data_IF_300070879664
#
_entry.id   IF_300070879664
#
_cell.length_a   1.000
_cell.length_b   1.000
_cell.length_c   1.000
_cell.angle_alpha   90.00
_cell.angle_beta   90.00
_cell.angle_gamma   90.00
#
_symmetry.space_group_name_H-M   'P 1'
#
loop_
_entity.id
_entity.type
_entity.pdbx_description
1 polymer ?
#
# COMPACT_ATOMS: atom_id res chain seq x y z
N UNK A 1 3.72 -12.41 13.92
CA UNK A 1 3.19 -13.69 14.25
C UNK A 1 2.27 -14.16 13.38
N UNK A 2 0.82 -13.41 13.06
CA UNK A 2 -0.04 -13.62 12.78
C UNK A 2 0.41 -14.70 11.37
N UNK A 3 0.87 -13.44 10.03
CA UNK A 3 1.48 -13.49 8.88
C UNK A 3 2.01 -14.64 8.79
N UNK A 4 3.37 -15.35 9.52
CA UNK A 4 3.96 -16.54 9.33
C UNK A 4 3.00 -17.49 9.66
N UNK A 5 2.06 -17.41 11.23
CA UNK A 5 1.35 -18.93 10.86
C UNK A 5 0.07 -18.67 9.49
N UNK A 6 -0.44 -18.11 9.11
CA UNK A 6 -1.39 -17.95 8.07
C UNK A 6 -0.42 -18.81 6.87
N UNK A 7 0.87 -18.27 6.88
CA UNK A 7 1.66 -19.14 5.76
C UNK A 7 2.01 -20.01 5.82
N UNK A 8 2.13 -20.90 7.34
CA UNK A 8 2.48 -22.12 7.62
C UNK A 8 1.18 -22.86 7.98
N UNK A 9 0.17 -22.05 7.73
CA UNK A 9 -0.67 -23.06 7.59
C UNK A 9 -1.38 -23.63 6.60
N UNK A 10 -0.94 -22.61 5.19
CA UNK A 10 -1.74 -23.00 4.12
C UNK A 10 -3.07 -23.46 3.21
N UNK A 11 -4.04 -22.99 4.27
CA UNK A 11 -5.12 -23.40 4.23
C UNK A 11 -5.85 -23.77 2.81
N UNK A 12 -5.78 -22.61 1.78
CA UNK A 12 -5.90 -22.40 0.49
C UNK A 12 -5.41 -23.53 -0.90
N UNK A 13 -6.26 -24.04 -1.60
CA UNK A 13 -5.16 -24.45 -2.66
C UNK A 13 -4.16 -23.59 -3.72
N UNK A 14 -4.97 -22.24 -3.90
CA UNK A 14 -3.74 -21.19 -4.35
C UNK A 14 -4.25 -19.89 -3.45
N UNK A 15 -3.63 -19.18 -4.15
CA UNK A 15 -3.85 -17.69 -3.32
C UNK A 15 -3.01 -17.38 -1.79
N UNK A 16 -2.51 -18.31 -1.49
CA UNK A 16 -1.74 -18.18 0.28
C UNK A 16 -1.80 -17.17 0.44
N UNK A 17 0.14 -17.08 -0.36
CA UNK A 17 0.69 -15.37 -0.24
C UNK A 17 0.05 -14.39 -0.74
N UNK A 18 -1.04 -14.23 -1.42
CA UNK A 18 -1.40 -13.32 -1.80
C UNK A 18 -2.73 -12.61 -0.66
N UNK A 19 -3.16 -13.39 -0.06
CA UNK A 19 -4.25 -13.71 0.56
C UNK A 19 -3.69 -13.39 2.24
N UNK A 20 -2.32 -13.79 2.72
CA UNK A 20 -1.54 -13.53 3.28
C UNK A 20 -1.07 -11.83 3.31
N UNK A 21 -0.91 -11.57 2.74
CA UNK A 21 -0.02 -10.14 2.52
C UNK A 21 -1.52 -9.57 2.77
N UNK A 22 -2.71 -9.50 2.14
CA UNK A 22 -3.89 -8.55 2.20
C UNK A 22 -4.27 -8.32 4.01
N UNK A 23 -3.98 -9.91 4.29
CA UNK A 23 -4.18 -9.87 5.86
C UNK A 23 -3.80 -9.17 6.63
N UNK A 24 -2.07 -9.14 6.40
CA UNK A 24 -1.41 -8.27 7.41
C UNK A 24 -1.95 -6.31 7.44
N UNK A 25 -1.60 -6.07 6.24
CA UNK A 25 -2.62 -4.48 6.27
C UNK A 25 -3.66 -4.51 6.53
N UNK A 26 -4.36 -5.77 6.37
CA UNK A 26 -6.12 -5.33 7.30
C UNK A 26 -5.94 -5.92 8.81
N UNK A 27 -4.75 -5.95 9.39
CA UNK A 27 -4.44 -6.48 10.56
C UNK A 27 -4.11 -4.99 11.29
N UNK A 28 -3.49 -4.68 10.80
CA UNK A 28 -3.03 -3.41 11.14
C UNK A 28 -4.13 -2.04 11.48
N UNK A 29 -4.84 -2.00 9.99
CA UNK A 29 -5.94 -1.15 10.21
C UNK A 29 -7.44 -1.68 11.71
N UNK A 30 -7.03 -2.87 11.51
CA UNK A 30 -7.98 -3.55 12.73
C UNK A 30 -7.55 -3.28 13.56
N UNK A 31 -5.94 -3.66 14.01
CA UNK A 31 -5.39 -2.49 15.01
C UNK A 31 -5.17 -1.42 15.68
N UNK A 32 -5.97 -0.33 14.56
CA UNK A 32 -6.33 0.85 14.21
C UNK A 32 -4.59 1.53 14.69
N UNK A 33 -3.53 1.05 13.98
CA UNK A 33 -2.20 1.62 13.96
C UNK A 33 -2.27 2.07 12.02
N UNK A 34 -3.42 1.67 11.54
CA UNK A 34 -3.37 2.30 10.23
C UNK A 34 -5.18 2.65 10.15
N UNK A 35 -5.35 3.77 9.57
CA UNK A 35 -7.14 4.50 9.50
C UNK A 35 -7.38 3.75 8.23
N UNK A 36 -6.14 3.44 7.24
CA UNK A 36 -6.51 3.23 5.76
C UNK A 36 -5.77 2.02 5.52
N UNK A 37 -6.01 1.20 4.13
CA UNK A 37 -5.32 0.40 3.96
C UNK A 37 -4.26 0.80 3.26
N UNK A 38 -3.66 1.52 3.48
CA UNK A 38 -2.69 2.36 1.67
C UNK A 38 -1.14 1.76 2.02
N UNK A 39 -0.67 1.15 3.06
CA UNK A 39 0.54 1.39 3.18
C UNK A 39 0.85 -0.32 2.36
N UNK A 40 1.92 -0.08 1.18
CA UNK A 40 2.20 -0.78 0.10
C UNK A 40 2.96 -1.98 0.45
N UNK A 41 2.96 -2.70 1.69
CA UNK A 41 3.97 -3.84 2.38
C UNK A 41 4.62 -4.51 1.30
N UNK A 42 3.81 -4.98 0.55
CA UNK A 42 4.04 -6.07 -0.42
C UNK A 42 5.62 -5.55 -1.79
N UNK A 43 5.71 -4.68 -2.07
CA UNK A 43 6.93 -3.55 -2.74
C UNK A 43 8.08 -4.39 -1.86
N UNK A 44 8.14 -3.76 -0.55
CA UNK A 44 9.23 -4.19 -0.29
C UNK A 44 9.80 -5.65 -0.48
N UNK A 45 8.70 -6.44 -0.01
CA UNK A 45 8.85 -7.83 0.30
C UNK A 45 9.20 -8.61 -1.05
N UNK A 46 8.37 -7.77 -2.07
CA UNK A 46 8.98 -8.21 -3.60
C UNK A 46 10.17 -8.18 -4.20
N UNK A 47 10.93 -7.18 -3.39
CA UNK A 47 11.87 -6.53 -3.60
C UNK A 47 13.40 -7.16 -2.91
N UNK A 48 13.06 -7.66 -1.68
CA UNK A 48 13.55 -8.42 -0.82
C UNK A 48 13.35 -10.19 -0.74
N UNK A 49 12.85 -10.30 -1.59
CA UNK A 49 11.94 -11.74 -1.68
C UNK A 49 12.88 -13.16 -1.32
N UNK A 50 13.96 -12.78 -1.17
CA UNK A 50 15.05 -14.04 -0.58
C UNK A 50 15.45 -13.78 0.60
N UNK A 51 15.06 -12.28 1.38
CA UNK A 51 15.35 -12.58 2.45
C UNK A 51 13.92 -12.41 3.64
N UNK A 52 12.83 -12.28 2.95
CA UNK A 52 11.93 -13.11 3.15
C UNK A 52 11.83 -14.31 3.35
N UNK A 53 11.81 -15.19 2.44
CA UNK A 53 11.96 -16.66 2.97
C UNK A 53 13.07 -17.21 3.31
N UNK A 54 14.23 -16.40 3.85
CA UNK A 54 14.98 -16.66 4.53
C UNK A 54 14.59 -16.35 6.50
N UNK A 55 14.05 -15.69 6.75
CA UNK A 55 13.42 -15.27 7.95
C UNK A 55 12.66 -16.12 8.10
N UNK A 56 11.09 -16.26 7.09
CA UNK A 56 10.24 -17.35 7.30
C UNK A 56 10.94 -18.84 7.89
N UNK A 57 12.03 -19.27 7.16
CA UNK A 57 12.91 -20.53 7.18
C UNK A 57 13.85 -20.63 8.21
N UNK A 58 14.39 -19.61 9.11
CA UNK A 58 14.81 -19.01 10.21
C UNK A 58 13.67 -19.90 11.12
N UNK A 59 12.40 -19.17 11.19
CA UNK A 59 11.43 -19.46 12.08
C UNK A 59 11.67 -20.97 12.18
N UNK A 60 11.18 -21.39 11.43
CA UNK A 60 10.29 -22.93 11.22
C UNK A 60 11.63 -23.93 11.95
N UNK A 61 13.16 -23.50 10.87
CA UNK A 61 14.16 -24.54 11.20
C UNK A 61 15.04 -24.11 13.04
N UNK A 62 14.70 -22.89 13.34
CA UNK A 62 15.21 -22.14 14.73
C UNK A 62 14.82 -21.34 15.45
N UNK A 63 13.41 -21.08 15.33
CA UNK A 63 12.49 -20.60 16.34
C UNK A 63 12.49 -19.14 16.33
N UNK A 64 13.56 -18.74 15.45
CA UNK A 64 13.78 -17.27 15.24
C UNK A 64 12.31 -16.24 15.02
N UNK A 65 12.01 -16.08 16.02
CA UNK A 65 10.55 -15.23 15.87
C UNK A 65 11.31 -13.61 15.67
N UNK A 66 12.01 -12.85 16.42
CA UNK A 66 12.36 -11.66 16.76
C UNK A 66 13.17 -11.48 15.07
N UNK A 67 14.05 -12.54 14.28
CA UNK A 67 14.41 -12.36 13.01
C UNK A 67 13.24 -11.80 11.85
N UNK A 68 12.12 -12.28 12.41
CA UNK A 68 10.75 -12.42 11.07
C UNK A 68 9.92 -10.91 11.90
N UNK A 69 10.46 -10.32 13.35
CA UNK A 69 9.46 -9.33 14.02
C UNK A 69 10.51 -7.99 13.09
N UNK A 70 11.78 -8.04 13.24
CA UNK A 70 12.71 -6.94 12.87
C UNK A 70 12.36 -7.36 11.35
N UNK A 71 12.63 -8.20 10.55
CA UNK A 71 12.73 -7.80 9.01
C UNK A 71 10.80 -7.16 9.15
N UNK A 72 10.06 -7.22 9.51
CA UNK A 72 8.84 -6.92 9.47
C UNK A 72 9.05 -5.11 9.62
N UNK A 73 9.32 -5.02 10.68
CA UNK A 73 9.11 -3.44 11.08
C UNK A 73 10.12 -2.70 10.12
N UNK A 74 11.48 -3.31 9.73
CA UNK A 74 11.92 -2.32 8.24
C UNK A 74 11.03 -2.29 7.10
N UNK A 75 10.19 -3.28 7.08
CA UNK A 75 9.63 -3.17 6.03
C UNK A 75 8.61 -2.61 5.97
N UNK A 76 7.72 -1.81 7.20
CA UNK A 76 7.08 -0.88 7.46
C UNK A 76 7.72 0.50 7.67
N UNK A 77 8.33 0.55 8.29
CA UNK A 77 9.34 1.55 8.27
C UNK A 77 9.55 2.34 6.94
N UNK A 78 10.21 1.35 6.05
CA UNK A 78 10.59 2.05 4.67
C UNK A 78 9.87 2.28 3.76
N UNK A 79 8.50 1.59 3.83
CA UNK A 79 7.40 1.76 3.51
C UNK A 79 6.44 2.94 3.79
N UNK A 80 6.59 3.01 5.25
CA UNK A 80 5.50 4.31 5.60
C UNK A 80 6.47 5.53 4.83
N UNK A 81 7.64 5.68 5.05
CA UNK A 81 8.43 6.71 4.15
C UNK A 81 8.15 6.89 2.96
N UNK A 82 8.03 5.87 2.17
CA UNK A 82 7.80 5.52 0.30
C UNK A 82 6.70 6.63 0.47
N UNK A 83 5.81 6.20 1.33
CA UNK A 83 3.82 6.31 1.02
C UNK A 83 3.64 7.59 1.73
N UNK A 84 3.94 8.06 2.06
CA UNK A 84 4.29 9.60 3.00
C UNK A 84 4.85 10.60 1.99
N UNK A 85 5.80 10.33 1.42
CA UNK A 85 6.78 11.05 -0.10
C UNK A 85 5.70 11.11 -1.45
N UNK A 86 4.92 10.21 -1.43
CA UNK A 86 4.43 9.99 -2.45
C UNK A 86 3.41 10.67 -2.07
N UNK A 87 2.52 10.48 -1.44
CA UNK A 87 1.34 11.38 -1.13
C UNK A 87 1.74 12.83 -0.83
N UNK A 88 2.58 13.43 -0.31
CA UNK A 88 3.00 14.81 -0.94
C UNK A 88 3.29 14.89 -2.19
N UNK A 89 4.02 14.49 -2.65
CA UNK A 89 3.78 14.62 -4.11
C UNK A 89 2.90 14.63 -4.87
N UNK A 90 2.45 13.96 -4.78
CA UNK A 90 0.24 13.84 -4.70
C UNK A 90 -0.03 15.35 -4.33
N UNK A 91 -0.51 15.69 -3.20
CA UNK A 91 -0.86 16.61 -2.77
C UNK A 91 -0.24 18.24 -2.82
N UNK A 92 1.50 17.76 -4.26
CA UNK A 92 2.02 19.22 -4.91
C UNK A 92 1.44 19.14 -5.78
N UNK A 93 1.05 18.15 -6.82
CA UNK A 93 0.79 18.06 -8.02
C UNK A 93 -0.54 18.55 -7.98
N UNK A 94 -1.30 18.35 -7.16
CA UNK A 94 -2.77 19.12 -7.22
C UNK A 94 -3.12 20.23 -7.44
N UNK A 95 -2.37 20.91 -6.17
CA UNK A 95 -2.16 22.13 -6.01
C UNK A 95 -1.36 22.92 -6.96
N UNK A 96 -0.50 22.11 -7.68
CA UNK A 96 -0.18 22.83 -9.43
C UNK A 96 -0.76 23.55 -10.54
N UNK A 97 -1.53 21.81 -10.08
CA UNK A 97 -2.77 21.24 -11.32
C UNK A 97 -3.74 22.51 -11.22
N UNK A 98 -4.10 22.75 -9.98
CA UNK A 98 -5.40 24.04 -9.71
C UNK A 98 -5.16 25.69 -9.92
N UNK A 99 -3.77 25.76 -9.75
CA UNK A 99 -2.74 26.86 -9.99
C UNK A 99 -2.91 26.82 -11.68
N UNK A 100 -2.26 25.93 -12.64
CA UNK A 100 -2.77 25.56 -13.97
C UNK A 100 -4.09 26.25 -14.50
N UNK A 101 -5.16 25.57 -14.09
CA UNK A 101 -6.26 25.85 -14.29
C UNK A 101 -7.11 26.93 -14.18
N UNK A 102 -6.27 27.87 -13.13
CA UNK A 102 -6.77 29.25 -13.24
C UNK A 102 -6.33 30.21 -13.92
N UNK A 103 -5.43 29.61 -14.55
CA UNK A 103 -4.67 30.97 -15.59
C UNK A 103 -5.67 30.48 -17.13
N UNK A 104 -6.70 29.17 -17.12
CA UNK A 104 -6.98 28.85 -18.26
C UNK A 104 -8.60 29.91 -18.18
N UNK A 105 -9.06 30.31 -19.32
CA UNK A 105 -9.85 31.38 -19.64
C UNK A 105 -11.50 30.36 -19.30
N UNK A 106 -11.71 29.62 -18.78
CA UNK A 106 -12.56 28.48 -18.56
C UNK A 106 -12.88 28.38 -17.02
N UNK A 107 -13.73 28.31 -16.82
CA UNK A 107 -14.75 28.09 -15.77
C UNK A 107 -14.77 26.54 -15.09
N UNK A 108 -13.48 26.12 -14.65
CA UNK A 108 -13.12 24.47 -14.31
C UNK A 108 -13.67 24.31 -12.96
N UNK A 109 -14.49 23.47 -12.39
CA UNK A 109 -14.83 23.35 -10.81
C UNK A 109 -13.69 22.92 -10.36
N UNK A 110 -13.49 23.04 -9.11
CA UNK A 110 -12.50 22.00 -8.12
C UNK A 110 -12.70 20.74 -8.33
N UNK A 111 -14.36 20.42 -8.13
CA UNK A 111 -14.58 19.09 -8.47
C UNK A 111 -13.76 18.01 -9.64
N UNK A 112 -14.16 18.58 -10.39
CA UNK A 112 -13.87 18.37 -11.85
C UNK A 112 -12.18 18.06 -11.62
N UNK A 113 -11.57 19.03 -10.88
CA UNK A 113 -10.03 18.56 -10.89
C UNK A 113 -9.36 17.25 -10.45
N UNK A 114 -10.35 17.14 -8.64
CA UNK A 114 -10.12 16.67 -7.94
C UNK A 114 -10.39 14.86 -8.24
N UNK A 115 -11.47 14.81 -9.04
CA UNK A 115 -11.85 13.95 -9.74
C UNK A 115 -10.75 13.25 -10.86
N UNK A 116 -9.95 13.90 -11.95
CA UNK A 116 -9.04 13.52 -12.32
C UNK A 116 -7.82 12.72 -11.43
N UNK A 117 -7.78 13.72 -10.58
CA UNK A 117 -6.56 12.30 -9.49
C UNK A 117 -7.19 11.28 -8.96
N UNK A 118 -8.38 11.34 -8.66
CA UNK A 118 -9.34 9.99 -7.94
C UNK A 118 -9.37 8.97 -8.64
N UNK A 119 -9.17 9.08 -10.29
CA UNK A 119 -9.72 8.57 -11.08
C UNK A 119 -8.67 8.58 -13.04
N UNK A 120 -7.50 8.09 -12.75
CA UNK A 120 -6.09 8.44 -13.28
C UNK A 120 -6.17 8.08 -15.01
N UNK A 121 -7.55 7.33 -14.76
CA UNK A 121 -8.06 7.53 -16.44
C UNK A 121 -8.98 7.65 -16.56
N UNK A 122 -9.80 8.25 -17.23
CA UNK A 122 -11.09 8.90 -17.50
C UNK A 122 -11.53 8.66 -19.22
N UNK A 123 -12.37 9.18 -19.43
CA UNK A 123 -13.46 8.94 -20.42
C UNK A 123 -14.46 9.82 -20.53
N UNK A 124 -15.02 10.11 -21.40
CA UNK A 124 -16.48 11.09 -21.76
C UNK A 124 -17.79 10.61 -20.77
N UNK A 125 -18.13 9.40 -21.19
CA UNK A 125 -18.66 8.52 -20.56
C UNK A 125 -18.78 8.11 -18.95
N UNK A 126 -17.51 8.30 -18.40
CA UNK A 126 -17.10 8.18 -17.18
C UNK A 126 -17.89 9.33 -16.35
N UNK A 127 -17.63 10.36 -17.34
CA UNK A 127 -17.30 11.67 -16.64
C UNK A 127 -18.87 12.29 -16.17
N UNK A 128 -20.01 11.40 -17.39
CA UNK A 128 -21.05 12.29 -17.37
C UNK A 128 -22.36 11.27 -16.38
N UNK A 129 -21.67 10.22 -15.93
CA UNK A 129 -22.40 9.32 -14.70
C UNK A 129 -22.25 10.22 -13.08
N UNK A 130 -21.74 11.14 -13.38
CA UNK A 130 -21.55 11.68 -11.73
C UNK A 130 -22.52 12.97 -11.52
#
# INVERSE_FOLDING_TARGET
>A
MVHYQFESIHPFADGNGRTGRILMILYLVLKKLLQLPILYLSEYINEHKAGYYKVLNNIRTKNDRDGLVYYMLVAIEQQSIITTDKLEKITKLIHSTLQKVESVKLKIPYGFVMMLFDRPYNNIKSLERE
#
